data_IF_417577266653
#
_entry.id   IF_417577266653
#
_cell.length_a   1.000
_cell.length_b   1.000
_cell.length_c   1.000
_cell.angle_alpha   90.00
_cell.angle_beta   90.00
_cell.angle_gamma   90.00
#
_symmetry.space_group_name_H-M   'P 1'
#
loop_
_entity.id
_entity.type
_entity.pdbx_description
1 polymer ?
#
# COMPACT_ATOMS: atom_id res chain seq x y z
N UNK A 1 -4.46 -17.98 -31.60
CA UNK A 1 -5.26 -16.88 -31.33
C UNK A 1 -4.29 -16.53 -29.93
N UNK A 2 -2.83 -15.62 -29.96
CA UNK A 2 -1.90 -15.99 -28.72
C UNK A 2 -2.99 -14.43 -27.99
N UNK A 3 -2.89 -15.18 -26.66
CA UNK A 3 -3.90 -14.32 -25.94
C UNK A 3 -2.96 -13.24 -25.07
N UNK A 4 -2.16 -12.62 -25.80
CA UNK A 4 -1.38 -11.20 -25.14
C UNK A 4 -2.02 -10.42 -24.15
N UNK A 5 -2.71 -10.77 -23.35
CA UNK A 5 -2.99 -10.17 -21.76
C UNK A 5 -2.11 -11.10 -21.03
N UNK A 6 -1.26 -10.74 -20.39
CA UNK A 6 -0.36 -11.63 -19.71
C UNK A 6 -1.08 -10.88 -18.42
N UNK A 7 -1.55 -11.97 -17.58
CA UNK A 7 -2.49 -11.78 -16.45
C UNK A 7 -1.71 -11.42 -15.26
N UNK A 8 -0.85 -10.32 -14.74
CA UNK A 8 0.08 -9.56 -14.18
C UNK A 8 -0.78 -9.39 -13.04
N UNK A 9 -2.37 -9.50 -12.72
CA UNK A 9 -2.84 -9.90 -11.55
C UNK A 9 -2.97 -8.70 -11.04
N UNK A 10 -3.61 -8.03 -9.63
CA UNK A 10 -4.37 -6.86 -9.27
C UNK A 10 -2.67 -6.28 -9.02
N UNK A 11 -2.37 -4.85 -8.74
CA UNK A 11 -1.59 -3.34 -8.17
C UNK A 11 -2.22 -4.10 -6.78
N UNK A 12 -0.83 -3.75 -5.98
CA UNK A 12 -0.91 -3.19 -4.86
C UNK A 12 -1.71 -2.01 -4.58
N UNK A 13 -3.05 -2.40 -3.46
CA UNK A 13 -3.53 -0.84 -2.99
C UNK A 13 -2.80 0.09 -1.95
N UNK A 14 -3.55 1.21 -2.59
CA UNK A 14 -2.89 2.76 -1.91
C UNK A 14 -2.31 2.63 -0.45
N UNK A 15 -2.73 1.95 0.45
CA UNK A 15 -2.84 1.20 1.95
C UNK A 15 -1.65 0.22 1.99
N UNK A 16 -1.62 -0.40 1.22
CA UNK A 16 -0.58 -1.34 1.00
C UNK A 16 1.06 -1.02 0.58
N UNK A 17 1.14 0.12 0.26
CA UNK A 17 2.58 0.76 -0.47
C UNK A 17 3.01 1.37 0.96
N UNK A 18 1.96 1.66 1.67
CA UNK A 18 3.21 2.49 3.24
C UNK A 18 3.78 0.84 3.57
N UNK A 19 4.99 0.87 3.93
CA UNK A 19 6.01 -0.59 4.22
C UNK A 19 6.57 0.34 5.53
N UNK A 20 7.56 -0.27 6.09
CA UNK A 20 7.94 -0.43 6.42
C UNK A 20 9.73 -0.40 6.27
N UNK A 21 10.68 0.45 6.33
CA UNK A 21 11.82 0.33 5.70
C UNK A 21 12.70 -0.97 5.70
N UNK A 22 12.33 -1.66 7.25
CA UNK A 22 13.64 -2.31 7.56
C UNK A 22 12.10 -4.22 7.45
N UNK A 23 11.32 -3.60 7.19
CA UNK A 23 10.12 -4.94 7.14
C UNK A 23 9.78 -4.84 5.65
N UNK A 24 10.11 -4.13 4.54
CA UNK A 24 9.73 -4.13 3.08
C UNK A 24 8.66 -5.64 3.03
N UNK A 25 7.77 -6.06 2.45
CA UNK A 25 6.71 -7.20 1.78
C UNK A 25 6.69 -7.55 3.22
N UNK A 26 6.98 -7.60 4.31
CA UNK A 26 6.46 -8.14 6.19
C UNK A 26 5.90 -7.32 6.74
N UNK A 27 5.45 -5.96 5.74
CA UNK A 27 5.05 -4.73 7.16
C UNK A 27 4.03 -5.47 7.98
N UNK A 28 3.71 -5.61 9.75
CA UNK A 28 2.72 -6.14 10.00
C UNK A 28 1.81 -5.14 9.88
N UNK A 29 0.25 -5.91 9.19
CA UNK A 29 -0.69 -5.35 8.29
C UNK A 29 -1.83 -4.82 9.67
N UNK A 30 -1.47 -5.81 10.82
CA UNK A 30 -2.67 -5.02 11.78
C UNK A 30 -2.14 -3.84 12.34
N UNK A 31 -0.98 -3.82 12.54
CA UNK A 31 -0.29 -2.47 12.81
C UNK A 31 -0.44 -1.73 12.08
N UNK A 32 -0.26 -1.58 10.79
CA UNK A 32 -0.43 -0.56 9.79
C UNK A 32 -1.82 0.15 9.75
N UNK A 33 -2.64 -0.59 10.01
CA UNK A 33 -4.29 -0.78 9.85
C UNK A 33 -4.55 0.07 11.21
N UNK A 34 -3.97 -0.09 12.24
CA UNK A 34 -3.78 1.14 13.68
C UNK A 34 -3.45 2.36 13.21
N UNK A 35 -2.04 2.09 12.48
CA UNK A 35 -1.85 3.62 12.46
C UNK A 35 -2.42 4.15 10.87
N UNK A 36 -3.31 3.44 10.04
CA UNK A 36 -4.13 4.44 9.27
C UNK A 36 -5.17 4.97 10.23
N UNK A 37 -6.04 3.99 11.13
CA UNK A 37 -7.25 4.78 11.40
C UNK A 37 -6.80 5.54 12.52
N UNK A 38 -5.40 5.63 13.39
CA UNK A 38 -4.85 7.05 13.80
C UNK A 38 -3.90 8.27 13.07
N UNK A 39 -4.40 8.17 11.60
CA UNK A 39 -3.77 9.21 10.89
C UNK A 39 -5.08 9.53 10.39
N UNK A 40 -6.49 9.43 10.86
CA UNK A 40 -7.54 9.82 10.01
C UNK A 40 -8.34 8.67 9.00
N UNK A 41 -7.63 8.14 8.47
CA UNK A 41 -8.14 6.75 7.54
C UNK A 41 -9.14 5.83 8.24
N UNK A 42 -9.82 4.99 7.73
CA UNK A 42 -10.98 4.01 7.85
C UNK A 42 -10.14 2.54 7.51
N UNK A 43 -10.53 1.11 8.72
CA UNK A 43 -9.94 0.25 8.23
C UNK A 43 -10.92 -0.59 6.99
N UNK A 44 -9.61 -1.07 6.78
CA UNK A 44 -9.91 -1.69 5.11
C UNK A 44 -10.67 -1.26 4.13
N UNK A 45 -10.34 0.16 4.15
CA UNK A 45 -10.63 1.10 3.03
C UNK A 45 -8.51 1.45 1.98
N UNK A 46 -8.51 0.19 1.71
CA UNK A 46 -7.67 0.14 0.43
C UNK A 46 -6.79 1.54 -0.05
N UNK A 47 -8.09 1.53 -0.70
CA UNK A 47 -7.98 2.87 -1.66
C UNK A 47 -8.25 4.26 -1.29
N UNK A 48 -7.97 4.24 0.25
CA UNK A 48 -8.01 5.79 0.65
C UNK A 48 -9.17 6.42 0.34
N UNK A 49 -10.57 6.30 -0.40
CA UNK A 49 -11.98 6.59 -0.58
C UNK A 49 -12.40 7.40 0.33
N UNK A 50 -12.15 7.69 1.93
CA UNK A 50 -12.21 7.89 2.93
C UNK A 50 -11.73 9.20 3.41
N UNK A 51 -10.68 8.88 2.80
CA UNK A 51 -9.96 10.11 3.13
C UNK A 51 -9.92 11.68 1.93
N UNK A 52 -10.82 12.70 2.48
CA UNK A 52 -10.86 13.67 1.64
C UNK A 52 -9.71 14.10 0.89
N UNK A 53 -10.00 14.37 -0.12
CA UNK A 53 -8.71 14.89 -1.06
C UNK A 53 -7.61 15.89 -0.57
N UNK A 54 -8.71 16.80 -0.01
CA UNK A 54 -7.95 18.02 1.09
C UNK A 54 -7.56 17.53 2.44
N UNK A 55 -7.38 16.65 2.47
CA UNK A 55 -6.78 15.51 3.76
C UNK A 55 -5.72 14.72 3.54
N UNK A 56 -5.38 14.48 2.17
CA UNK A 56 -4.63 13.07 1.71
C UNK A 56 -3.46 13.57 1.92
N UNK A 57 -2.69 14.95 2.55
CA UNK A 57 -1.27 14.93 2.37
C UNK A 57 -0.90 15.31 3.63
N UNK A 58 -1.82 15.27 4.59
CA UNK A 58 -1.61 15.55 6.21
C UNK A 58 -2.24 14.32 6.35
N UNK A 59 -2.54 13.25 5.56
CA UNK A 59 -2.73 11.46 6.25
C UNK A 59 -1.41 10.90 5.48
N UNK A 60 -0.93 11.43 4.40
CA UNK A 60 0.61 10.82 3.85
C UNK A 60 1.53 11.28 4.95
N UNK A 61 1.74 12.44 5.64
CA UNK A 61 2.46 12.97 5.93
C UNK A 61 2.06 12.42 8.05
N UNK A 62 1.24 12.21 8.19
CA UNK A 62 1.18 11.20 9.38
C UNK A 62 1.84 9.87 9.67
N UNK A 63 1.27 9.08 8.14
CA UNK A 63 1.53 7.68 8.29
C UNK A 63 3.83 7.61 8.04
N UNK A 64 3.85 8.90 7.13
CA UNK A 64 5.86 9.06 7.65
C UNK A 64 6.10 9.45 8.64
N UNK A 65 5.72 10.35 9.35
CA UNK A 65 5.62 10.48 10.88
C UNK A 65 5.59 9.50 11.67
N UNK A 66 4.94 8.10 11.86
CA UNK A 66 4.69 6.74 12.11
C UNK A 66 5.77 6.08 11.66
N UNK A 67 6.80 6.07 10.66
CA UNK A 67 8.00 5.25 10.21
C UNK A 67 7.58 4.52 8.83
N UNK A 68 6.43 5.08 8.24
CA UNK A 68 6.16 4.20 7.18
C UNK A 68 7.21 4.88 5.89
N UNK A 69 7.48 4.44 4.52
CA UNK A 69 7.59 4.68 3.78
C UNK A 69 6.16 4.49 2.44
N UNK A 70 6.24 5.19 1.13
CA UNK A 70 5.23 5.72 0.39
C UNK A 70 5.97 4.60 -0.84
N UNK A 71 5.57 3.49 -1.14
CA UNK A 71 6.21 2.80 -2.74
C UNK A 71 5.45 3.26 -3.38
N UNK A 72 6.41 3.56 -4.99
CA UNK A 72 5.57 3.43 -5.81
C UNK A 72 5.06 2.40 -6.18
N UNK A 73 3.38 2.12 -7.48
CA UNK A 73 3.02 1.23 -7.72
C UNK A 73 4.03 0.29 -8.86
N UNK A 74 4.82 0.81 -9.34
CA UNK A 74 5.94 0.01 -9.86
C UNK A 74 7.45 -0.86 -8.82
N UNK A 75 7.51 0.23 -7.89
CA UNK A 75 8.10 -0.27 -6.50
C UNK A 75 7.68 -1.87 -5.99
N UNK A 76 6.13 -1.95 -6.23
CA UNK A 76 5.77 -3.02 -5.36
C UNK A 76 5.24 -3.87 -6.63
N UNK A 77 5.36 -4.07 -8.13
CA UNK A 77 4.51 -4.76 -9.04
C UNK A 77 3.61 -5.14 -8.14
N UNK A 78 3.06 -6.22 -8.58
CA UNK A 78 1.70 -7.22 -8.87
C UNK A 78 1.77 -7.97 -7.74
N UNK A 79 0.33 -8.39 -7.40
CA UNK A 79 -0.23 -9.19 -6.91
C UNK A 79 0.23 -11.07 -6.92
N UNK A 80 0.82 -11.09 -8.04
CA UNK A 80 1.15 -12.03 -8.87
C UNK A 80 2.24 -12.72 -8.54
N UNK A 81 2.50 -13.99 -8.11
CA UNK A 81 4.08 -14.13 -7.41
C UNK A 81 5.06 -13.85 -8.54
N UNK A 82 4.79 -14.04 -10.12
CA UNK A 82 5.42 -14.00 -10.85
C UNK A 82 6.02 -12.39 -11.78
N UNK A 83 5.11 -11.69 -10.93
CA UNK A 83 5.16 -10.00 -11.13
C UNK A 83 5.76 -9.30 -9.72
N UNK A 84 5.45 -10.31 -8.54
CA UNK A 84 5.58 -9.36 -7.34
C UNK A 84 7.56 -9.11 -7.08
N UNK A 85 7.77 -7.63 -6.52
CA UNK A 85 8.70 -7.24 -6.35
C UNK A 85 9.27 -7.84 -4.88
N UNK A 86 8.30 -8.57 -4.09
CA UNK A 86 8.66 -9.02 -2.60
C UNK A 86 8.29 -7.31 -1.66
N UNK A 87 8.54 -6.07 -2.18
CA UNK A 87 8.23 -4.54 -1.66
C UNK A 87 7.16 -4.65 -0.51
N UNK A 88 5.99 -5.18 -1.03
CA UNK A 88 4.43 -4.91 -0.50
C UNK A 88 3.75 -5.84 0.08
N UNK A 89 3.20 -5.61 0.94
CA UNK A 89 2.33 -6.76 1.54
C UNK A 89 0.68 -6.03 2.07
N UNK A 90 0.19 -6.99 1.86
CA UNK A 90 -1.95 -6.78 2.54
C UNK A 90 -1.62 -7.14 3.49
#
# INVERSE_FOLDING_TARGET
>A
MVNCYIEKGEVFPPISRYQKPYSLGKTDSNQRWKDVISCGGKYLDYDQTSIPFNKQETFHYCMLGKGYIHLSPAQCGYQNPKYNTGKCNL
#
